data_IF_610095563758
#
_entry.id   IF_610095563758
#
_cell.length_a   1.000
_cell.length_b   1.000
_cell.length_c   1.000
_cell.angle_alpha   90.00
_cell.angle_beta   90.00
_cell.angle_gamma   90.00
#
_symmetry.space_group_name_H-M   'P 1'
#
loop_
_entity.id
_entity.type
_entity.pdbx_description
1 polymer ?
#
# COMPACT_ATOMS: atom_id res chain seq x y z
N UNK A 1 -1.31 13.27 -11.64
CA UNK A 1 -1.63 12.42 -10.12
C UNK A 1 -0.99 12.32 -9.35
N UNK A 2 -1.90 12.55 -7.69
CA UNK A 2 -0.82 12.46 -6.23
C UNK A 2 -0.31 10.99 -6.05
N UNK A 3 0.86 10.93 -5.81
CA UNK A 3 1.72 10.38 -5.73
C UNK A 3 2.25 10.30 -4.10
N UNK A 4 2.43 9.43 -3.12
CA UNK A 4 2.76 9.36 -1.79
C UNK A 4 3.93 9.11 -2.05
N UNK A 5 4.95 10.11 -0.96
CA UNK A 5 6.14 10.02 -1.03
C UNK A 5 6.71 9.96 0.80
N UNK A 6 7.75 9.86 0.96
CA UNK A 6 8.35 9.82 2.41
C UNK A 6 9.97 11.15 1.85
N UNK A 7 9.80 11.96 2.97
CA UNK A 7 9.96 12.95 3.48
C UNK A 7 11.95 12.30 3.47
N UNK A 8 12.95 12.64 3.06
CA UNK A 8 14.62 12.15 2.61
C UNK A 8 15.29 13.54 3.02
N UNK A 9 16.65 13.15 4.01
CA UNK A 9 17.37 13.99 3.55
C UNK A 9 17.62 14.97 2.45
N UNK A 10 17.94 14.41 1.18
CA UNK A 10 18.04 14.63 0.26
C UNK A 10 16.56 15.34 -1.08
N UNK A 11 15.29 15.35 -0.23
CA UNK A 11 14.17 15.06 -1.13
C UNK A 11 13.21 14.24 -0.88
N UNK A 12 12.48 14.06 -1.43
CA UNK A 12 11.08 13.09 -1.45
C UNK A 12 11.64 11.37 -2.44
N UNK A 13 11.44 10.47 -1.52
CA UNK A 13 11.62 9.23 -2.21
C UNK A 13 10.13 8.61 -2.26
N UNK A 14 9.81 7.85 -3.23
CA UNK A 14 8.68 6.85 -3.37
C UNK A 14 8.28 6.06 -2.06
N UNK A 15 7.47 6.17 -1.72
CA UNK A 15 6.52 5.09 -1.13
C UNK A 15 5.38 4.02 -1.98
N UNK A 16 6.70 2.79 -1.37
CA UNK A 16 5.90 1.62 -2.11
C UNK A 16 5.71 1.07 -1.24
N UNK A 17 4.13 0.18 -1.31
CA UNK A 17 3.66 -0.54 -0.68
C UNK A 17 3.23 -2.07 -1.20
N UNK A 18 2.55 -3.02 0.23
CA UNK A 18 2.61 -4.50 -0.57
C UNK A 18 1.17 -4.19 -0.94
N UNK A 19 0.90 -5.46 -1.80
CA UNK A 19 -0.55 -6.26 -2.10
C UNK A 19 -0.98 -7.21 -1.20
N UNK A 20 -2.58 -6.97 -0.77
CA UNK A 20 -2.39 -8.58 -0.44
C UNK A 20 -2.00 -9.75 -0.36
N UNK A 21 -1.68 -10.16 -1.43
CA UNK A 21 -0.66 -11.15 -2.25
C UNK A 21 0.61 -10.68 -1.62
N UNK A 22 1.21 -10.09 -0.75
CA UNK A 22 2.71 -9.42 -0.65
C UNK A 22 3.80 -8.45 -1.61
N UNK A 23 3.16 -8.63 -2.86
CA UNK A 23 3.65 -8.02 -3.99
C UNK A 23 4.11 -6.51 -3.70
N UNK A 24 5.47 -6.07 -4.11
CA UNK A 24 5.54 -4.35 -3.54
C UNK A 24 4.72 -4.03 -4.85
N UNK A 25 3.94 -2.84 -4.33
CA UNK A 25 3.53 -1.77 -5.11
C UNK A 25 3.55 -0.77 -5.57
N UNK A 26 3.43 0.22 -6.38
CA UNK A 26 3.72 2.09 -6.07
C UNK A 26 2.00 2.12 -6.19
N UNK A 27 1.64 3.11 -5.55
CA UNK A 27 -0.06 3.73 -5.36
C UNK A 27 0.22 5.19 -6.00
N UNK A 28 -0.79 5.40 -6.71
CA UNK A 28 -1.07 6.63 -7.32
C UNK A 28 -3.00 7.05 -7.09
N UNK A 29 -2.91 8.21 -7.01
CA UNK A 29 -4.08 8.89 -6.31
C UNK A 29 -4.67 9.98 -7.41
N UNK A 30 -5.42 9.46 -8.04
CA UNK A 30 -6.43 10.54 -8.81
C UNK A 30 -6.45 11.84 -8.16
N UNK A 31 -6.70 12.14 -7.18
CA UNK A 31 -7.69 13.25 -6.20
C UNK A 31 -6.49 13.25 -4.90
N UNK A 32 -6.16 14.36 -4.47
CA UNK A 32 -5.66 14.70 -2.93
C UNK A 32 -6.41 14.08 -2.06
N UNK A 33 -7.56 14.40 -1.72
CA UNK A 33 -8.71 13.91 -1.00
C UNK A 33 -8.82 12.45 -1.00
N UNK A 34 -8.38 11.59 -1.90
CA UNK A 34 -8.70 9.67 -1.79
C UNK A 34 -7.33 9.59 -1.31
N UNK A 35 -5.76 10.44 -1.26
CA UNK A 35 -4.46 9.99 -0.75
C UNK A 35 -4.92 9.97 0.99
N UNK A 36 -5.64 11.64 1.44
CA UNK A 36 -5.67 11.67 2.64
C UNK A 36 -6.45 10.69 3.15
N UNK A 37 -7.67 10.45 2.51
CA UNK A 37 -9.02 9.30 2.79
C UNK A 37 -8.09 7.92 3.18
N UNK A 38 -7.00 7.43 2.54
CA UNK A 38 -6.37 6.24 2.40
C UNK A 38 -5.19 6.16 3.50
N UNK A 39 -4.66 6.96 3.67
CA UNK A 39 -2.97 7.52 4.36
C UNK A 39 -2.93 8.28 5.22
N UNK A 40 -4.15 9.15 5.55
CA UNK A 40 -4.16 10.62 6.42
C UNK A 40 -3.44 11.59 6.04
N UNK A 41 -4.01 12.78 6.61
CA UNK A 41 -3.97 14.15 5.85
C UNK A 41 -2.42 14.27 5.84
N UNK A 42 -1.47 14.22 7.05
CA UNK A 42 -0.56 14.19 7.48
C UNK A 42 0.30 13.62 5.87
N UNK A 43 -0.10 12.60 5.58
CA UNK A 43 1.23 11.98 4.46
C UNK A 43 1.58 12.72 3.21
N UNK A 44 2.84 13.22 3.24
CA UNK A 44 3.30 14.44 2.17
C UNK A 44 2.95 13.08 0.82
N UNK A 45 2.43 14.30 -0.33
CA UNK A 45 2.23 13.96 -1.55
C UNK A 45 3.24 14.73 -2.66
N UNK A 46 3.42 14.04 -3.94
CA UNK A 46 3.80 15.21 -5.22
C UNK A 46 3.15 14.87 -6.36
N UNK A 47 3.23 15.68 -7.04
CA UNK A 47 1.99 15.67 -8.47
C UNK A 47 3.01 14.97 -9.66
N UNK A 48 3.52 13.63 -10.26
CA UNK A 48 3.68 13.33 -10.83
C UNK A 48 2.54 12.94 -12.13
N UNK A 49 3.35 12.51 -13.46
CA UNK A 49 2.50 11.64 -14.19
C UNK A 49 2.54 10.08 -14.21
N UNK A 50 1.94 9.50 -14.10
CA UNK A 50 2.10 7.82 -14.47
C UNK A 50 3.42 6.80 -15.18
N UNK A 51 3.70 7.56 -16.13
CA UNK A 51 5.25 7.03 -16.45
C UNK A 51 6.30 7.93 -15.82
N UNK A 52 6.56 9.18 -15.30
CA UNK A 52 7.17 9.39 -14.48
C UNK A 52 7.21 8.48 -13.43
N UNK A 53 6.30 7.80 -12.00
CA UNK A 53 6.04 7.42 -11.19
C UNK A 53 6.42 5.70 -11.66
N UNK A 54 6.31 4.78 -12.96
CA UNK A 54 7.02 3.76 -13.47
C UNK A 54 8.32 4.09 -13.55
N UNK A 55 9.23 4.59 -13.94
CA UNK A 55 10.56 5.22 -14.02
C UNK A 55 11.15 5.07 -12.67
N UNK A 56 10.33 5.50 -11.82
CA UNK A 56 10.98 5.64 -10.45
C UNK A 56 10.75 4.18 -9.67
N UNK A 57 9.58 3.94 -9.96
CA UNK A 57 9.18 2.34 -9.42
C UNK A 57 9.70 1.07 -10.04
N UNK A 58 10.19 0.98 -11.46
CA UNK A 58 11.36 0.06 -12.16
C UNK A 58 12.31 -0.37 -11.24
N UNK A 59 13.50 1.00 -10.78
CA UNK A 59 14.60 0.50 -10.19
C UNK A 59 14.27 -0.21 -8.74
N UNK A 60 13.31 -0.53 -8.43
CA UNK A 60 12.64 -0.72 -7.22
C UNK A 60 12.29 -2.28 -7.02
N UNK A 61 11.76 -2.41 -8.31
CA UNK A 61 11.64 -3.87 -8.59
C UNK A 61 9.77 -3.82 -8.15
N UNK A 62 9.12 -2.90 -8.87
CA UNK A 62 7.84 -2.43 -8.69
C UNK A 62 7.83 -2.35 -10.46
N UNK A 63 6.67 -3.15 -10.88
CA UNK A 63 6.03 -3.19 -11.70
C UNK A 63 4.37 -3.10 -12.18
N UNK A 64 3.91 -2.65 -10.75
CA UNK A 64 2.37 -2.75 -10.49
C UNK A 64 2.38 -1.74 -9.93
N UNK A 65 1.57 -0.50 -10.49
CA UNK A 65 1.00 0.45 -9.60
C UNK A 65 -0.59 0.15 -9.70
N UNK A 66 -0.97 0.78 -9.01
CA UNK A 66 -2.29 0.79 -7.91
C UNK A 66 -2.79 2.02 -8.16
N UNK A 67 -4.10 2.48 -9.11
CA UNK A 67 -4.63 3.50 -8.94
C UNK A 67 -5.90 3.55 -8.18
N UNK A 68 -5.80 5.06 -7.70
CA UNK A 68 -6.96 4.31 -6.44
C UNK A 68 -7.48 3.06 -5.56
N UNK A 69 -6.44 3.18 -4.82
CA UNK A 69 -6.48 1.67 -4.29
C UNK A 69 -7.72 2.14 -3.28
N UNK A 70 -8.81 1.22 -2.71
CA UNK A 70 -9.54 1.31 -1.83
C UNK A 70 -9.35 0.49 -0.81
N UNK A 71 -8.99 1.22 0.13
CA UNK A 71 -8.66 0.42 1.50
C UNK A 71 -9.89 -0.35 1.73
N UNK A 72 -9.97 -1.48 0.59
CA UNK A 72 -11.00 -2.54 1.48
C UNK A 72 -9.77 -3.74 1.86
N UNK A 73 -9.92 -3.73 3.67
CA UNK A 73 -9.17 -4.58 3.86
C UNK A 73 -10.49 -5.84 4.17
N UNK A 74 -10.22 -6.84 3.06
CA UNK A 74 -10.95 -7.86 3.71
C UNK A 74 -10.92 -7.89 4.85
N UNK A 75 -12.56 -8.42 5.41
CA UNK A 75 -13.01 -8.96 6.94
C UNK A 75 -12.05 -9.59 7.26
N UNK A 76 -11.36 -9.40 8.09
CA UNK A 76 -10.57 -10.13 8.80
C UNK A 76 -11.87 -11.44 9.52
N UNK A 77 -11.28 -12.46 8.33
CA UNK A 77 -12.20 -14.01 8.60
C UNK A 77 -11.33 -14.58 10.14
N UNK A 78 -12.22 -14.26 11.55
CA UNK A 78 -11.71 -14.79 12.22
C UNK A 78 -11.67 -16.21 12.22
N UNK A 79 -11.06 -17.22 11.70
CA UNK A 79 -11.42 -18.84 11.84
C UNK A 79 -11.54 -19.25 13.16
N UNK A 80 -12.71 -19.66 13.04
CA UNK A 80 -13.27 -20.32 14.60
C UNK A 80 -11.78 -21.12 14.73
N UNK A 81 -11.09 -20.97 15.83
CA UNK A 81 -10.21 -21.32 16.54
C UNK A 81 -10.47 -23.47 16.69
N UNK A 82 -9.90 -23.78 15.73
CA UNK A 82 -9.80 -25.41 16.16
C UNK A 82 -9.41 -25.42 17.52
N UNK A 83 -10.40 -25.97 18.23
CA UNK A 83 -10.24 -26.57 19.54
C UNK A 83 -9.33 -27.01 20.55
N UNK A 84 -8.45 -27.06 20.85
CA UNK A 84 -7.33 -27.64 21.49
C UNK A 84 -7.35 -29.18 21.74
N UNK A 85 -6.71 -30.48 21.06
CA UNK A 85 -6.85 -31.50 21.13
C UNK A 85 -7.05 -31.76 22.70
N UNK A 86 -7.88 -31.88 23.24
CA UNK A 86 -7.73 -32.68 24.59
C UNK A 86 -7.46 -33.72 24.81
N UNK A 87 -6.28 -34.18 25.38
CA UNK A 87 -5.33 -35.81 25.77
C UNK A 87 -6.26 -36.43 26.41
N UNK A 88 -6.46 -37.73 26.01
CA UNK A 88 -6.62 -38.57 26.47
C UNK A 88 -6.64 -39.09 28.16
N UNK A 89 -8.01 -39.33 28.85
CA UNK A 89 -7.20 -39.68 30.51
C UNK A 89 -7.61 -41.22 29.76
N UNK A 90 -6.70 -42.37 30.49
CA UNK A 90 -6.46 -43.48 30.94
C UNK A 90 -7.64 -44.30 31.15
#
# INVERSE_FOLDING_TARGET
MYVPVRHCACGFALRVFRSPLGTRTAVAFTTERRLSAVLGPDQPSVRLALPAVRALATPLGVATISIDPQLTAPAVRTDPAEPPLTALPG
#
